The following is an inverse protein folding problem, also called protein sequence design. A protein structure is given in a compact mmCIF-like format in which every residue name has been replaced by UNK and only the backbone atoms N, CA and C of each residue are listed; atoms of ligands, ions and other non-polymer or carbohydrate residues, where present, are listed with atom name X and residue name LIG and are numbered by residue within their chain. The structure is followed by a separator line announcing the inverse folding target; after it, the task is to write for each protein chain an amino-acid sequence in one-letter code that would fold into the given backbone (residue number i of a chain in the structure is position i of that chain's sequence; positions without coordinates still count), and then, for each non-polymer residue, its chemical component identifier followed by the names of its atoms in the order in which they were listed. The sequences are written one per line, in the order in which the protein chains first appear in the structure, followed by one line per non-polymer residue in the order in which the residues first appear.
data_IF_325528211277
#
_entry.id   IF_325528211277
#
_cell.length_a   1.000
_cell.length_b   1.000
_cell.length_c   1.000
_cell.angle_alpha   90.00
_cell.angle_beta   90.00
_cell.angle_gamma   90.00
#
_symmetry.space_group_name_H-M   'P 1'
#
loop_
_entity.id
_entity.type
_entity.pdbx_description
1 polymer ?
#
# COMPACT_ATOMS: atom_id res chain seq x y z
N UNK A 1 -0.13 3.29 -10.09
CA UNK A 1 -1.96 4.32 -9.30
C UNK A 1 -1.89 4.93 -8.49
N UNK A 2 -2.57 5.56 -8.51
CA UNK A 2 -2.11 6.37 -7.39
C UNK A 2 -4.22 6.28 -6.37
N UNK A 3 -3.88 6.53 -5.28
CA UNK A 3 -4.90 5.89 -4.33
C UNK A 3 -5.39 6.87 -3.26
N UNK A 4 -6.13 7.53 -2.75
CA UNK A 4 -5.94 8.61 -1.35
C UNK A 4 -6.57 7.74 -0.14
N UNK A 5 -5.47 8.09 0.46
CA UNK A 5 -5.69 6.85 2.42
C UNK A 5 -7.25 7.16 2.53
N UNK A 6 -7.85 7.71 2.70
CA UNK A 6 -9.12 7.23 2.38
C UNK A 6 -9.68 6.46 2.02
N UNK A 7 -9.72 6.18 1.08
CA UNK A 7 -10.57 4.93 0.44
C UNK A 7 -9.39 4.11 0.09
N UNK A 8 -8.26 4.08 0.40
CA UNK A 8 -7.49 3.38 0.94
C UNK A 8 -7.82 2.57 2.22
N UNK A 9 -7.98 3.14 3.21
CA UNK A 9 -8.56 2.44 4.21
C UNK A 9 -9.49 1.81 4.72
N UNK A 10 -10.57 2.21 3.70
CA UNK A 10 -12.13 1.74 3.40
C UNK A 10 -12.06 0.34 2.79
N UNK A 11 -11.14 0.47 1.73
CA UNK A 11 -11.04 -0.60 0.79
C UNK A 11 -9.42 -1.36 0.58
N UNK A 12 -8.66 -1.38 1.75
CA UNK A 12 -7.81 -1.95 2.01
C UNK A 12 -7.32 -3.59 1.24
N UNK A 13 -8.33 -4.19 1.00
CA UNK A 13 -8.25 -5.75 0.80
C UNK A 13 -8.16 -5.36 -1.25
N UNK A 14 -8.72 -5.01 -1.35
CA UNK A 14 -9.12 -4.50 -2.71
C UNK A 14 -7.96 -4.04 -3.32
N UNK A 15 -7.13 -2.78 -2.53
CA UNK A 15 -5.86 -2.51 -3.57
C UNK A 15 -4.66 -3.36 -2.95
N UNK A 16 -4.93 -3.83 -1.99
CA UNK A 16 -3.65 -5.38 -1.61
C UNK A 16 -4.12 -6.43 -2.86
N UNK A 17 -4.81 -6.78 -3.02
CA UNK A 17 -4.95 -7.64 -4.29
C UNK A 17 -4.61 -6.97 -5.61
N UNK A 18 -4.72 -5.81 -5.81
CA UNK A 18 -4.37 -5.11 -6.97
C UNK A 18 -2.71 -4.69 -7.07
N UNK A 19 -2.19 -5.32 -5.91
CA UNK A 19 -1.08 -4.26 -5.57
C UNK A 19 -0.29 -5.79 -6.07
N UNK A 20 -0.80 -7.13 -5.90
CA UNK A 20 -0.01 -8.26 -5.96
C UNK A 20 0.77 -8.39 -8.08
N UNK A 21 -0.63 -7.46 -8.87
CA UNK A 21 -0.50 -7.43 -10.21
C UNK A 21 0.25 -5.66 -10.86
N UNK A 22 0.36 -4.90 -9.88
CA UNK A 22 0.62 -3.06 -10.36
C UNK A 22 0.91 -2.27 -8.68
N UNK A 23 2.18 -1.74 -9.10
CA UNK A 23 2.13 -0.62 -7.71
C UNK A 23 0.99 0.10 -7.73
N UNK A 24 0.87 0.63 -6.39
CA UNK A 24 -0.59 1.31 -5.88
C UNK A 24 0.38 2.50 -4.70
N UNK A 25 0.25 3.18 -5.17
CA UNK A 25 1.05 4.33 -4.59
C UNK A 25 -0.55 5.33 -3.73
N UNK A 26 -0.09 5.67 -2.61
CA UNK A 26 -1.48 5.79 -1.38
C UNK A 26 -0.92 7.29 -0.89
N UNK A 27 -1.70 8.11 -1.68
CA UNK A 27 -1.84 9.51 -1.29
C UNK A 27 -2.33 9.95 -0.14
N UNK A 28 -2.06 11.21 0.48
CA UNK A 28 -1.99 11.78 1.80
C UNK A 28 -1.70 13.52 1.49
N UNK A 29 -3.55 14.37 1.41
CA UNK A 29 -3.38 15.37 0.94
C UNK A 29 -2.29 15.62 -0.19
N UNK A 30 -2.09 15.12 -1.57
CA UNK A 30 -1.49 15.22 -2.65
C UNK A 30 0.08 14.87 -2.20
N UNK A 31 0.60 14.15 -1.39
CA UNK A 31 1.31 13.82 -1.06
C UNK A 31 1.68 12.37 -1.20
N UNK A 32 2.59 12.02 -1.37
CA UNK A 32 2.80 9.82 -1.51
C UNK A 32 3.08 10.22 -0.02
N UNK A 33 2.25 8.93 0.36
CA UNK A 33 2.22 8.78 2.32
C UNK A 33 2.85 7.06 2.22
N UNK A 34 2.57 6.19 1.76
CA UNK A 34 3.24 5.02 0.52
C UNK A 34 2.86 4.46 -0.42
N UNK A 35 3.53 3.69 -0.34
CA UNK A 35 3.17 2.78 -2.27
C UNK A 35 3.62 0.89 -1.51
N UNK A 36 2.55 0.43 -2.18
CA UNK A 36 2.32 -1.13 -1.94
C UNK A 36 2.87 -1.05 -3.47
N UNK A 37 4.17 -2.12 -2.99
CA UNK A 37 5.00 -2.78 -4.25
C UNK A 37 4.08 -4.54 -4.02
N UNK A 38 3.91 -4.97 -5.44
CA UNK A 38 3.37 -6.09 -5.04
C UNK A 38 4.60 -7.16 -5.27
N UNK A 39 4.68 -8.01 -4.59
CA UNK A 39 5.33 -9.04 -4.13
C UNK A 39 5.42 -10.19 -5.30
N UNK A 40 6.00 -9.68 -6.42
CA UNK A 40 6.69 -10.32 -8.45
C UNK A 40 8.27 -10.12 -7.50
N UNK A 41 8.53 -11.51 -6.67
CA UNK A 41 9.82 -11.37 -6.83
C UNK A 41 10.45 -10.91 -5.64
N UNK A 42 9.89 -10.56 -4.56
CA UNK A 42 11.61 -10.12 -3.64
C UNK A 42 10.94 -11.03 -2.40
N UNK A 43 11.05 -12.14 -2.20
CA UNK A 43 11.34 -13.27 -1.28
C UNK A 43 11.89 -12.42 -0.46
N UNK A 44 11.19 -12.14 0.84
CA UNK A 44 11.89 -11.86 2.20
C UNK A 44 11.89 -10.65 2.84
N UNK A 45 11.53 -9.67 2.16
CA UNK A 45 11.54 -7.78 3.04
C UNK A 45 10.03 -7.23 3.55
N UNK A 46 9.09 -7.96 2.97
CA UNK A 46 7.60 -7.09 2.52
C UNK A 46 7.14 -6.99 3.64
N UNK A 47 6.81 -8.78 4.48
CA UNK A 47 5.34 -8.84 5.31
C UNK A 47 6.00 -8.12 6.82
N UNK A 48 7.10 -7.39 6.91
CA UNK A 48 7.15 -6.69 8.85
C UNK A 48 6.58 -5.32 8.61
N UNK A 49 7.00 -4.44 7.46
CA UNK A 49 6.99 -3.08 7.13
C UNK A 49 5.20 -2.42 7.03
N UNK A 50 4.39 -3.28 6.50
CA UNK A 50 3.02 -2.76 5.99
C UNK A 50 2.39 -2.64 7.49
N UNK A 51 2.51 -3.41 8.30
CA UNK A 51 2.11 -3.34 9.35
C UNK A 51 2.34 -2.03 10.55
N UNK A 52 3.82 -2.21 10.67
CA UNK A 52 4.45 -0.76 11.46
C UNK A 52 3.69 0.85 11.30
N UNK A 53 3.70 0.87 9.78
CA UNK A 53 3.10 1.95 9.01
C UNK A 53 2.05 2.42 9.50
N UNK A 54 0.95 1.58 9.49
CA UNK A 54 -0.55 1.56 10.11
C UNK A 54 -0.22 1.60 11.22
N UNK A 55 0.36 1.37 12.18
CA UNK A 55 0.16 1.83 14.01
C UNK A 55 0.60 3.22 14.35
N UNK A 56 1.38 3.78 12.80
CA UNK A 56 1.56 5.35 13.65
C UNK A 56 1.19 6.31 12.98
N UNK A 57 -0.42 6.41 12.57
CA UNK A 57 -1.22 6.78 11.89
C UNK A 57 -2.57 6.75 12.45
#
# INVERSE_FOLDING_TARGET
MEVGITEFKKNTGRYLDLALTNDVFITKNGKVAAKIVGAQSNTEAANGDIFETIKKI
#
